data_IF_022630744683
#
_entry.id   IF_022630744683
#
_cell.length_a   1.000
_cell.length_b   1.000
_cell.length_c   1.000
_cell.angle_alpha   90.00
_cell.angle_beta   90.00
_cell.angle_gamma   90.00
#
_symmetry.space_group_name_H-M   'P 1'
#
loop_
_entity.id
_entity.type
_entity.pdbx_description
1 polymer ?
#
# COMPACT_ATOMS: atom_id res chain seq x y z
N UNK A 1 -1.74 12.94 9.06
CA UNK A 1 -0.74 14.46 8.60
C UNK A 1 -1.37 14.57 7.37
N UNK A 2 -0.82 16.11 7.26
CA UNK A 2 -1.60 16.89 5.53
C UNK A 2 -0.43 16.55 5.16
N UNK A 3 -0.78 16.42 3.54
CA UNK A 3 0.16 16.04 2.51
C UNK A 3 -0.95 17.26 1.12
N UNK A 4 0.43 17.79 0.84
CA UNK A 4 0.00 18.30 -0.53
C UNK A 4 0.36 17.39 -1.53
N UNK A 5 -0.82 17.37 -2.43
CA UNK A 5 -0.18 16.51 -3.69
C UNK A 5 -0.65 17.49 -4.95
N UNK A 6 0.64 17.76 -6.13
CA UNK A 6 -0.11 18.13 -7.16
C UNK A 6 -0.86 17.22 -8.35
N UNK A 7 -1.55 17.45 -8.87
CA UNK A 7 -2.55 16.81 -9.97
C UNK A 7 -2.79 17.54 -11.23
N UNK A 8 -2.63 16.82 -12.44
CA UNK A 8 -2.46 17.14 -13.81
C UNK A 8 -4.13 17.73 -13.57
N UNK A 9 -4.91 19.18 -13.75
CA UNK A 9 -5.66 19.38 -13.75
C UNK A 9 -6.95 19.20 -15.34
N UNK A 10 -6.23 18.25 -15.76
CA UNK A 10 -6.73 17.58 -16.49
C UNK A 10 -7.50 16.21 -15.30
N UNK A 11 -7.21 15.79 -14.68
CA UNK A 11 -7.71 14.85 -14.07
C UNK A 11 -8.99 15.56 -13.16
N UNK A 12 -8.66 16.92 -12.38
CA UNK A 12 -9.69 17.19 -11.44
C UNK A 12 -10.89 16.88 -12.08
N UNK A 13 -11.97 17.21 -13.66
CA UNK A 13 -12.72 16.73 -13.92
C UNK A 13 -13.36 15.60 -13.72
N UNK A 14 -12.93 14.46 -14.34
CA UNK A 14 -13.04 13.35 -14.53
C UNK A 14 -13.05 12.98 -12.52
N UNK A 15 -12.42 13.10 -12.01
CA UNK A 15 -12.10 12.88 -10.26
C UNK A 15 -13.19 13.26 -9.74
N UNK A 16 -14.15 14.70 -10.04
CA UNK A 16 -15.15 14.92 -10.01
C UNK A 16 -16.34 14.60 -10.02
N UNK A 17 -16.43 14.19 -11.44
CA UNK A 17 -17.39 13.51 -12.17
C UNK A 17 -17.42 11.46 -11.28
N UNK A 18 -16.43 10.99 -10.73
CA UNK A 18 -16.32 9.81 -10.07
C UNK A 18 -17.10 10.13 -8.73
N UNK A 19 -16.20 11.23 -8.12
CA UNK A 19 -17.17 12.04 -6.84
C UNK A 19 -18.48 12.09 -6.57
N UNK A 20 -19.17 12.70 -7.86
CA UNK A 20 -20.53 12.60 -7.50
C UNK A 20 -21.12 11.58 -8.13
N UNK A 21 -20.64 10.49 -8.89
CA UNK A 21 -21.34 9.35 -9.17
C UNK A 21 -21.72 8.73 -7.86
N UNK A 22 -20.26 8.17 -7.15
CA UNK A 22 -20.19 7.11 -5.69
C UNK A 22 -20.94 8.44 -4.01
N UNK A 23 -21.74 9.09 -4.84
CA UNK A 23 -22.22 10.53 -3.41
C UNK A 23 -20.88 10.56 -2.51
N UNK A 24 -19.43 10.66 -2.82
CA UNK A 24 -18.42 10.84 -1.88
C UNK A 24 -17.55 12.32 -2.05
N UNK A 25 -16.51 11.98 -1.56
CA UNK A 25 -15.58 13.11 -1.23
C UNK A 25 -14.41 13.12 -2.46
N UNK A 26 -13.98 13.97 -3.05
CA UNK A 26 -13.03 14.02 -4.50
C UNK A 26 -10.99 13.29 -3.12
N UNK A 27 -11.69 13.39 -1.88
CA UNK A 27 -10.48 13.52 -1.35
C UNK A 27 -10.84 11.80 -0.81
N UNK A 28 -11.67 10.86 -1.25
CA UNK A 28 -12.47 10.02 -0.24
C UNK A 28 -11.85 9.43 -2.08
N UNK A 29 -12.49 9.77 -2.64
CA UNK A 29 -11.88 8.92 -3.71
C UNK A 29 -10.68 8.85 -4.39
N UNK A 30 -9.76 9.62 -4.03
CA UNK A 30 -8.18 9.97 -4.52
C UNK A 30 -8.09 8.61 -2.98
N UNK A 31 -8.07 8.65 -1.83
CA UNK A 31 -7.70 7.53 -0.99
C UNK A 31 -7.85 6.18 -1.25
N UNK A 32 -8.63 5.85 -1.57
CA UNK A 32 -9.85 4.34 -2.67
C UNK A 32 -9.24 4.40 -3.43
N UNK A 33 -8.60 4.97 -4.71
CA UNK A 33 -7.23 4.83 -5.82
C UNK A 33 -6.47 4.58 -5.43
N UNK A 34 -5.66 4.94 -4.25
CA UNK A 34 -4.02 4.85 -4.27
C UNK A 34 -4.80 3.76 -3.42
N UNK A 35 -5.04 3.42 -2.80
CA UNK A 35 -5.08 1.62 -1.43
C UNK A 35 -5.12 0.80 -2.30
N UNK A 36 -6.50 1.00 -3.19
CA UNK A 36 -6.50 -0.27 -4.89
C UNK A 36 -5.29 -0.29 -5.80
N UNK A 37 -4.49 0.88 -5.83
CA UNK A 37 -3.05 0.44 -6.60
C UNK A 37 -2.37 0.08 -6.02
N UNK A 38 -1.81 0.11 -4.29
CA UNK A 38 -1.27 -0.84 -4.05
C UNK A 38 -1.25 -1.96 -3.77
N UNK A 39 -2.67 -2.21 -3.94
CA UNK A 39 -3.32 -3.60 -3.19
C UNK A 39 -2.80 -4.24 -4.57
N UNK A 40 -3.13 -3.65 -6.12
CA UNK A 40 -2.95 -4.48 -7.15
C UNK A 40 -1.42 -4.69 -7.22
N UNK A 41 -1.04 -3.67 -6.89
CA UNK A 41 1.05 -3.56 -7.47
C UNK A 41 1.28 -4.66 -5.92
N UNK A 42 0.99 -5.09 -5.05
CA UNK A 42 1.76 -5.97 -4.48
C UNK A 42 0.92 -7.57 -4.58
N UNK A 43 -0.42 -7.60 -5.20
CA UNK A 43 -0.77 -9.21 -6.02
C UNK A 43 0.39 -9.47 -7.04
N UNK A 44 0.26 -8.24 -8.09
CA UNK A 44 0.96 -8.73 -9.54
C UNK A 44 2.24 -8.68 -8.91
N UNK A 45 3.38 -8.21 -8.40
CA UNK A 45 4.35 -8.77 -7.54
C UNK A 45 4.33 -10.06 -6.98
N UNK A 46 3.75 -10.66 -6.20
CA UNK A 46 3.43 -11.85 -5.56
C UNK A 46 2.84 -12.83 -6.62
N UNK A 47 2.37 -12.47 -8.25
CA UNK A 47 1.98 -13.26 -8.88
C UNK A 47 3.19 -13.56 -10.29
N UNK A 48 4.07 -12.39 -9.97
CA UNK A 48 5.40 -12.65 -10.80
C UNK A 48 6.47 -13.46 -9.92
N UNK A 49 6.16 -13.65 -9.00
CA UNK A 49 7.20 -14.50 -7.95
C UNK A 49 7.44 -15.93 -8.72
N UNK A 50 8.17 -16.20 -8.98
CA UNK A 50 8.57 -17.87 -9.14
C UNK A 50 8.14 -18.97 -8.33
N UNK A 51 8.17 -20.07 -8.58
CA UNK A 51 7.65 -20.87 -7.38
C UNK A 51 8.17 -21.15 -6.50
N UNK A 52 9.63 -21.25 -6.51
CA UNK A 52 11.01 -21.37 -5.27
C UNK A 52 10.43 -19.54 -4.54
N UNK A 53 10.06 -18.85 -5.06
CA UNK A 53 10.52 -17.48 -4.23
C UNK A 53 8.88 -17.39 -3.70
N UNK A 54 7.97 -17.89 -4.14
CA UNK A 54 6.53 -18.19 -3.51
C UNK A 54 6.98 -19.03 -1.91
N UNK A 55 7.59 -20.04 -2.53
CA UNK A 55 8.04 -21.19 -1.32
C UNK A 55 8.73 -20.23 -0.02
N UNK A 56 9.60 -19.57 -0.55
CA UNK A 56 10.56 -18.81 0.56
C UNK A 56 9.76 -18.10 1.18
N UNK A 57 9.44 -17.15 0.51
CA UNK A 57 7.98 -16.07 1.02
C UNK A 57 7.34 -16.81 2.04
N UNK A 58 6.32 -17.83 1.78
CA UNK A 58 5.85 -18.67 2.64
C UNK A 58 6.42 -19.03 4.09
N UNK A 59 7.99 -19.58 3.92
CA UNK A 59 8.49 -19.81 5.13
C UNK A 59 8.91 -18.46 5.91
N UNK A 60 9.07 -17.52 5.12
CA UNK A 60 9.35 -15.89 6.32
C UNK A 60 8.15 -15.61 6.76
N UNK A 61 7.07 -15.79 6.43
CA UNK A 61 5.79 -15.45 7.05
C UNK A 61 5.56 -16.64 7.87
N UNK A 62 5.67 -18.11 7.61
CA UNK A 62 5.52 -18.82 8.91
C UNK A 62 6.51 -18.52 10.14
N UNK A 63 7.58 -18.13 9.84
CA UNK A 63 8.58 -17.56 10.86
C UNK A 63 8.53 -16.68 11.42
N UNK A 64 7.84 -15.44 10.69
CA UNK A 64 7.26 -13.84 11.50
C UNK A 64 6.47 -14.30 12.93
N UNK A 65 5.31 -15.17 11.91
CA UNK A 65 4.06 -15.68 13.06
C UNK A 65 4.81 -16.83 14.51
N UNK A 66 5.81 -17.59 13.75
CA UNK A 66 6.11 -18.05 15.23
C UNK A 66 6.77 -17.06 16.18
N UNK A 67 7.07 -16.11 15.45
CA UNK A 67 8.07 -15.42 16.50
C UNK A 67 7.45 -13.80 16.96
N UNK A 68 6.12 -14.16 16.63
CA UNK A 68 5.07 -13.37 16.72
C UNK A 68 4.87 -12.00 18.71
N UNK A 69 6.00 -13.12 19.68
CA UNK A 69 6.00 -12.07 20.64
C UNK A 69 7.24 -11.01 20.92
N UNK A 70 7.81 -10.66 19.63
CA UNK A 70 8.78 -9.61 19.45
C UNK A 70 8.10 -8.11 18.70
N UNK A 71 7.11 -7.32 19.49
CA UNK A 71 6.86 -6.95 18.58
C UNK A 71 8.15 -5.37 18.49
N UNK A 72 8.11 -4.84 17.45
CA UNK A 72 8.92 -3.80 17.23
C UNK A 72 8.23 -2.53 17.25
N UNK A 73 9.28 -1.25 17.46
CA UNK A 73 8.20 -0.33 17.14
C UNK A 73 8.35 0.12 15.96
N UNK A 74 7.91 1.19 15.08
CA UNK A 74 7.65 1.98 13.62
C UNK A 74 9.34 2.69 14.33
N UNK A 75 9.34 3.40 15.30
CA UNK A 75 10.88 3.98 15.26
C UNK A 75 11.65 3.11 15.51
N UNK A 76 11.81 1.60 16.13
CA UNK A 76 12.99 1.21 16.04
C UNK A 76 13.48 0.58 14.24
N UNK A 77 12.60 0.12 13.91
CA UNK A 77 12.19 0.17 12.43
C UNK A 77 12.93 0.82 11.58
N UNK A 78 13.11 2.33 11.48
CA UNK A 78 13.27 3.07 10.74
C UNK A 78 14.74 3.63 11.20
N UNK A 79 15.06 3.32 12.47
CA UNK A 79 16.50 3.58 12.97
C UNK A 79 17.77 2.95 12.82
N UNK A 80 17.07 1.49 12.67
CA UNK A 80 18.30 0.83 12.57
C UNK A 80 19.53 0.58 11.15
N UNK A 81 18.57 1.28 10.51
CA UNK A 81 19.19 1.68 8.72
C UNK A 81 20.97 2.96 9.42
N UNK A 82 21.10 3.31 10.41
CA UNK A 82 21.99 4.03 10.93
C UNK A 82 22.73 3.27 11.92
N UNK A 83 23.77 2.59 11.28
CA UNK A 83 24.96 2.23 11.45
C UNK A 83 26.03 1.92 10.33
#
# INVERSE_FOLDING_TARGET
MRKIIDIDEQIIPKLKLIAAIEDSSVKKVMEDAILWYIEQKEKEQIEAMSLDQKEDLGLLLLMQKANSSITISEEELFTSDKT
#
